data_IF_960876695839
#
_entry.id   IF_960876695839
#
_cell.length_a   1.000
_cell.length_b   1.000
_cell.length_c   1.000
_cell.angle_alpha   90.00
_cell.angle_beta   90.00
_cell.angle_gamma   90.00
#
_symmetry.space_group_name_H-M   'P 1'
#
loop_
_entity.id
_entity.type
_entity.pdbx_description
1 polymer ?
#
# COMPACT_ATOMS: atom_id res chain seq x y z
N UNK A 1 10.11 9.86 1.58
CA UNK A 1 9.37 9.54 0.68
C UNK A 1 8.39 10.75 0.76
N UNK A 2 7.48 11.38 -0.39
CA UNK A 2 6.45 12.23 -0.09
C UNK A 2 5.59 11.48 -0.46
N UNK A 3 4.68 10.67 0.53
CA UNK A 3 3.42 10.11 -0.14
C UNK A 3 2.73 10.57 -0.65
N UNK A 4 1.45 9.47 -1.39
CA UNK A 4 0.31 10.16 -1.97
C UNK A 4 -0.95 9.87 -2.50
N UNK A 5 -0.71 8.25 -1.70
CA UNK A 5 -2.34 7.59 -1.38
C UNK A 5 -1.95 6.44 -0.82
N UNK A 6 -3.18 5.91 0.12
CA UNK A 6 -2.85 4.57 0.75
C UNK A 6 -4.19 3.56 0.41
N UNK A 7 -3.75 2.74 1.12
CA UNK A 7 -4.81 1.59 1.52
C UNK A 7 -4.84 0.58 2.70
N UNK A 8 -6.12 0.66 3.28
CA UNK A 8 -6.37 0.25 5.12
C UNK A 8 -6.38 -1.29 4.49
N UNK A 9 -5.22 -2.27 5.38
CA UNK A 9 -5.49 -3.69 5.27
C UNK A 9 -5.71 -4.29 6.13
N UNK A 10 -6.21 -5.45 6.46
CA UNK A 10 -6.18 -5.89 7.72
C UNK A 10 -4.84 -6.31 8.23
N UNK A 11 -4.79 -6.59 9.60
CA UNK A 11 -3.19 -7.03 9.93
C UNK A 11 -2.84 -8.21 9.21
N UNK A 12 -3.94 -8.89 9.64
CA UNK A 12 -3.95 -10.63 9.18
C UNK A 12 -3.58 -10.28 7.42
N UNK A 13 -3.71 -10.09 6.50
CA UNK A 13 -3.15 -9.94 5.18
C UNK A 13 -2.04 -9.19 4.92
N UNK A 14 -1.20 -8.19 5.96
CA UNK A 14 -0.03 -7.42 5.54
C UNK A 14 1.07 -7.65 5.43
N UNK A 15 1.31 -9.16 5.94
CA UNK A 15 2.71 -9.73 5.54
C UNK A 15 2.25 -10.19 3.87
N UNK A 16 2.04 -10.66 3.76
CA UNK A 16 1.83 -11.24 1.99
C UNK A 16 1.72 -10.35 1.14
N UNK A 17 1.29 -9.53 1.48
CA UNK A 17 1.56 -7.63 0.67
C UNK A 17 2.28 -7.64 0.73
N UNK A 18 3.05 -7.45 1.64
CA UNK A 18 4.66 -6.51 2.01
C UNK A 18 5.71 -7.72 1.36
N UNK A 19 5.43 -9.07 1.17
CA UNK A 19 6.33 -10.00 0.51
C UNK A 19 5.98 -9.47 -0.94
N UNK A 20 4.46 -9.57 -1.64
CA UNK A 20 4.08 -9.45 -3.14
C UNK A 20 5.05 -8.02 -3.48
N UNK A 21 5.09 -7.30 -2.47
CA UNK A 21 5.08 -5.79 -3.29
C UNK A 21 6.60 -5.37 -3.09
N UNK A 22 7.38 -5.98 -2.14
CA UNK A 22 8.49 -6.06 -2.66
C UNK A 22 9.46 -7.24 -3.52
N UNK A 23 8.59 -8.15 -3.66
CA UNK A 23 9.29 -9.19 -5.08
C UNK A 23 8.81 -8.32 -6.64
N UNK A 24 8.50 -7.42 -6.64
CA UNK A 24 8.12 -6.42 -7.48
C UNK A 24 8.47 -5.48 -7.70
N UNK A 25 9.30 -4.75 -6.63
CA UNK A 25 10.15 -3.27 -6.21
C UNK A 25 9.39 -2.19 -6.13
N UNK A 26 8.28 -2.45 -6.01
CA UNK A 26 7.46 -1.47 -5.37
C UNK A 26 7.63 -0.56 -4.35
N UNK A 27 7.78 1.31 -4.26
CA UNK A 27 8.02 1.46 -3.08
C UNK A 27 6.61 1.23 -2.09
N UNK A 28 7.23 1.40 -0.83
CA UNK A 28 5.65 1.71 0.34
C UNK A 28 6.26 1.98 1.26
N UNK A 29 5.75 2.18 2.31
CA UNK A 29 5.70 2.64 3.66
C UNK A 29 4.30 1.62 4.18
N UNK A 30 4.86 1.10 5.47
CA UNK A 30 3.55 0.10 6.19
C UNK A 30 3.49 0.72 7.73
N UNK A 31 2.40 1.84 7.85
CA UNK A 31 1.86 2.55 8.94
C UNK A 31 1.23 1.75 10.31
N UNK A 32 1.41 1.51 11.32
CA UNK A 32 0.25 0.75 12.14
C UNK A 32 -0.58 1.89 12.34
N UNK A 33 -1.96 1.92 12.55
CA UNK A 33 -2.78 2.26 12.98
C UNK A 33 -3.31 2.39 14.96
N UNK A 34 -3.34 2.82 15.71
CA UNK A 34 -3.33 2.56 17.13
C UNK A 34 -4.76 2.36 17.29
N UNK A 35 -5.02 1.40 18.35
CA UNK A 35 -6.23 0.61 18.56
C UNK A 35 -6.87 0.59 16.96
N UNK A 36 -6.52 -0.01 16.19
CA UNK A 36 -7.01 -0.38 14.79
C UNK A 36 -6.43 -2.26 14.32
N UNK A 37 -7.23 -2.54 14.08
CA UNK A 37 -6.44 -4.21 12.91
C UNK A 37 -6.35 -4.14 11.79
N UNK A 38 -5.98 -2.59 11.27
CA UNK A 38 -5.74 -2.30 10.39
C UNK A 38 -4.31 -1.22 9.95
N UNK A 39 -3.62 -1.95 8.96
CA UNK A 39 -2.27 -0.62 8.59
C UNK A 39 -2.76 -0.05 7.46
N UNK A 40 -2.31 0.75 7.73
CA UNK A 40 -2.11 1.82 6.35
C UNK A 40 -0.89 1.30 5.43
N UNK A 41 -1.26 0.92 4.34
CA UNK A 41 -0.04 0.98 2.77
C UNK A 41 -0.34 2.09 2.23
N UNK A 42 0.95 2.92 2.61
CA UNK A 42 1.32 4.34 2.09
C UNK A 42 2.30 3.78 0.70
N UNK A 43 2.09 4.87 -0.13
CA UNK A 43 2.46 5.06 -1.74
C UNK A 43 3.08 6.41 -2.09
N UNK A 44 4.16 6.39 -2.21
CA UNK A 44 4.32 7.79 -3.49
C UNK A 44 3.55 8.03 -4.70
N UNK A 45 3.79 8.77 -5.17
CA UNK A 45 3.30 8.70 -6.92
C UNK A 45 4.13 7.75 -7.14
N UNK A 46 3.93 6.70 -7.79
CA UNK A 46 4.52 5.41 -8.52
C UNK A 46 4.56 5.27 -10.11
N UNK A 47 5.63 5.04 -10.26
CA UNK A 47 5.55 4.78 -11.93
C UNK A 47 4.31 4.18 -12.23
N UNK A 48 4.01 3.97 -13.71
CA UNK A 48 2.46 3.29 -14.20
C UNK A 48 2.47 2.08 -14.12
N UNK A 49 3.75 1.84 -14.15
CA UNK A 49 4.12 -0.37 -14.62
C UNK A 49 3.80 -0.27 -12.71
N UNK A 50 4.25 0.72 -11.83
CA UNK A 50 4.04 -0.03 -10.59
C UNK A 50 2.86 0.01 -9.46
N UNK A 51 2.07 1.51 -10.43
CA UNK A 51 0.53 1.59 -9.87
C UNK A 51 -0.42 0.26 -10.64
N UNK A 52 -0.06 -0.07 -11.56
CA UNK A 52 -0.91 -1.11 -12.10
C UNK A 52 -1.10 -2.07 -11.64
N UNK A 53 0.16 -2.19 -10.80
CA UNK A 53 0.38 -3.72 -10.36
C UNK A 53 -0.37 -3.81 -8.61
N UNK A 54 -0.17 -2.63 -7.94
CA UNK A 54 -0.87 -1.76 -6.54
C UNK A 54 -2.72 -2.12 -7.22
N UNK A 55 -2.99 -1.44 -8.46
CA UNK A 55 -4.49 -1.38 -8.31
C UNK A 55 -5.08 -2.82 -9.30
N UNK A 56 -4.23 -3.48 -9.52
CA UNK A 56 -4.83 -5.16 -9.88
C UNK A 56 -5.00 -6.26 -8.47
N UNK A 57 -3.90 -5.61 -7.57
CA UNK A 57 -4.13 -5.95 -5.69
C UNK A 57 -5.10 -5.50 -5.14
N UNK A 58 -5.47 -4.54 -5.12
CA UNK A 58 -6.70 -3.62 -4.55
C UNK A 58 -7.72 -3.52 -4.91
N UNK A 59 -7.47 -3.43 -6.89
CA UNK A 59 -9.09 -3.46 -7.47
C UNK A 59 -9.67 -2.04 -7.63
N UNK A 60 -8.94 -1.23 -6.60
CA UNK A 60 -9.80 0.24 -6.50
C UNK A 60 -8.40 1.27 -6.96
N UNK A 61 -8.73 2.46 -6.49
CA UNK A 61 -7.94 3.46 -6.57
C UNK A 61 -7.29 3.89 -4.88
N UNK A 62 -6.54 4.19 -4.50
CA UNK A 62 -5.83 4.41 -3.21
C UNK A 62 -6.64 5.77 -2.39
N UNK A 63 -6.67 5.78 -1.45
CA UNK A 63 -7.60 6.98 -0.72
C UNK A 63 -5.96 8.34 -1.05
N UNK A 64 -6.31 9.16 -0.67
CA UNK A 64 -5.56 10.68 -0.94
C UNK A 64 -4.51 10.42 0.46
N UNK A 65 -3.70 10.93 0.29
CA UNK A 65 -2.69 10.80 1.41
C UNK A 65 -2.55 12.15 2.04
N UNK A 66 -2.77 12.98 2.69
CA UNK A 66 -3.11 14.15 3.24
C UNK A 66 -2.84 14.21 4.86
#
# INVERSE_FOLDING_TARGET
>A
MQKSFYYLVPCSRSARLIRKFRRHGIVFDVEAIRNSDNVRFAFPDLPLRQYHVVHLVFGEAGLPYG
#
